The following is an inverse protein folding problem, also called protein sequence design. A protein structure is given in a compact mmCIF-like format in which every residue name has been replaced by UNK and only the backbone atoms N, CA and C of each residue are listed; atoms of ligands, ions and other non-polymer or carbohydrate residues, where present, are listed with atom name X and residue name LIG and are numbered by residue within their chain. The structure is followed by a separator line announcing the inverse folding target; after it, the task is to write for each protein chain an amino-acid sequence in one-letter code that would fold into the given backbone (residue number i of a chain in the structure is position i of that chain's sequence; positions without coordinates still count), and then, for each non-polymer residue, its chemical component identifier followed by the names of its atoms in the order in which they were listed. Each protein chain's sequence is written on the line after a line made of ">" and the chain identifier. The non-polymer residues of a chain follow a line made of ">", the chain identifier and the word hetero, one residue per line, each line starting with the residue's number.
data_IF_406108091200
#
_entry.id   IF_406108091200
#
_cell.length_a   1.000
_cell.length_b   1.000
_cell.length_c   1.000
_cell.angle_alpha   90.00
_cell.angle_beta   90.00
_cell.angle_gamma   90.00
#
_symmetry.space_group_name_H-M   'P 1'
#
loop_
_entity.id
_entity.type
_entity.pdbx_description
1 polymer ?
#
# COMPACT_ATOMS: atom_id res chain seq x y z
N UNK A 1 9.81 -1.30 15.08
CA UNK A 1 9.32 -2.91 15.62
C UNK A 1 10.40 -4.17 15.44
N UNK A 2 10.11 -4.74 13.87
CA UNK A 2 10.56 -6.04 13.55
C UNK A 2 11.85 -6.03 13.33
N UNK A 3 12.23 -4.97 13.21
CA UNK A 3 13.76 -4.68 12.89
C UNK A 3 14.63 -4.64 13.55
N UNK A 4 13.73 -4.25 14.82
CA UNK A 4 14.61 -4.73 16.50
C UNK A 4 14.42 -5.95 17.25
N UNK A 5 13.37 -6.62 16.55
CA UNK A 5 13.32 -7.28 17.04
C UNK A 5 14.30 -8.55 16.52
N UNK A 6 14.71 -8.36 14.81
CA UNK A 6 15.75 -9.13 14.19
C UNK A 6 16.82 -8.48 14.65
N UNK A 7 17.71 -7.42 14.96
CA UNK A 7 18.88 -6.77 15.61
C UNK A 7 18.26 -5.74 16.84
N UNK A 8 18.59 -6.03 18.04
CA UNK A 8 18.14 -5.76 19.18
C UNK A 8 19.43 -4.49 19.38
N UNK A 9 20.38 -4.84 18.91
CA UNK A 9 21.51 -3.48 18.83
C UNK A 9 21.08 -2.21 17.82
N UNK A 10 20.38 -2.71 17.01
CA UNK A 10 19.78 -1.31 16.01
C UNK A 10 19.12 -0.49 16.74
N UNK A 11 19.47 0.83 16.01
CA UNK A 11 19.17 2.47 16.70
C UNK A 11 18.09 2.59 15.95
N UNK A 12 16.98 2.95 15.84
CA UNK A 12 15.56 3.46 14.68
C UNK A 12 15.43 5.10 15.12
N UNK A 13 15.88 5.94 14.51
CA UNK A 13 15.23 7.04 14.35
C UNK A 13 14.57 7.23 13.58
N UNK A 14 13.83 8.73 14.02
CA UNK A 14 12.42 8.78 13.32
C UNK A 14 12.17 10.84 13.01
N UNK A 15 11.96 10.39 11.64
CA UNK A 15 11.49 12.04 11.12
C UNK A 15 10.67 12.21 10.68
N UNK A 16 9.56 13.24 11.70
CA UNK A 16 8.15 13.62 10.70
C UNK A 16 8.10 15.21 11.33
N UNK A 17 7.15 15.61 10.15
CA UNK A 17 6.98 16.78 10.38
C UNK A 17 5.82 17.09 11.55
N UNK A 18 5.02 16.15 12.37
CA UNK A 18 4.71 16.63 13.42
C UNK A 18 4.97 15.31 14.82
N UNK A 19 5.52 16.70 15.58
CA UNK A 19 5.90 16.32 17.21
C UNK A 19 5.01 15.39 17.84
N UNK A 20 3.84 15.36 17.66
CA UNK A 20 3.15 14.08 18.06
C UNK A 20 3.49 13.18 17.76
N UNK A 21 3.76 12.81 16.65
CA UNK A 21 3.93 11.45 16.08
C UNK A 21 5.17 11.08 16.41
N UNK A 22 6.06 11.62 16.61
CA UNK A 22 7.17 11.51 16.95
C UNK A 22 7.19 10.96 18.51
N UNK A 23 6.72 11.94 19.68
CA UNK A 23 6.38 11.31 20.91
C UNK A 23 6.01 10.19 20.98
N UNK A 24 4.70 10.31 20.10
CA UNK A 24 3.81 8.97 20.44
C UNK A 24 4.51 7.87 19.79
N UNK A 25 5.81 7.56 18.55
CA UNK A 25 6.44 6.40 18.21
C UNK A 25 7.50 6.05 19.15
N UNK A 26 7.77 7.46 20.12
CA UNK A 26 9.14 6.69 21.24
C UNK A 26 8.53 6.00 22.65
N UNK A 27 7.27 6.94 22.41
CA UNK A 27 6.47 5.64 23.60
C UNK A 27 6.10 4.84 22.98
N UNK A 28 5.77 4.65 22.12
CA UNK A 28 5.48 3.47 21.76
C UNK A 28 6.12 2.21 21.38
N UNK A 29 7.44 2.62 21.71
CA UNK A 29 9.11 1.97 20.84
C UNK A 29 9.35 1.58 19.60
N UNK A 30 8.10 2.13 18.92
CA UNK A 30 8.88 2.22 17.24
C UNK A 30 9.89 2.70 16.81
N UNK A 31 10.07 3.97 17.74
CA UNK A 31 11.79 4.34 17.37
C UNK A 31 12.03 4.86 18.51
N UNK A 32 13.87 5.53 18.88
CA UNK A 32 14.54 5.35 20.00
C UNK A 32 14.36 6.87 20.15
N UNK A 33 14.59 7.97 19.11
CA UNK A 33 14.98 8.75 19.27
C UNK A 33 14.54 9.59 17.71
N UNK A 34 13.63 11.35 18.15
CA UNK A 34 13.49 11.80 17.04
C UNK A 34 15.14 12.09 16.28
N UNK A 35 15.15 12.30 15.09
CA UNK A 35 16.46 13.03 14.18
C UNK A 35 15.69 14.53 13.08
N UNK A 36 16.99 14.47 12.76
CA UNK A 36 16.63 15.74 12.02
C UNK A 36 17.36 15.38 10.45
N UNK A 37 17.27 15.81 8.92
CA UNK A 37 17.59 15.64 8.08
C UNK A 37 19.41 15.52 8.20
N UNK A 38 19.65 16.72 8.98
CA UNK A 38 20.54 16.24 9.09
C UNK A 38 21.75 14.83 9.81
N UNK A 39 21.21 14.17 10.51
CA UNK A 39 21.37 12.76 10.68
C UNK A 39 21.18 11.42 9.87
N UNK A 40 20.88 11.75 8.71
CA UNK A 40 21.10 10.61 7.50
C UNK A 40 21.86 10.68 6.94
N UNK A 41 23.28 11.38 6.72
CA UNK A 41 24.28 10.75 6.69
C UNK A 41 24.68 9.56 7.50
N UNK A 42 24.82 9.80 8.66
CA UNK A 42 24.55 8.15 9.82
C UNK A 42 24.48 7.01 9.45
N UNK A 43 22.96 6.75 8.78
CA UNK A 43 21.97 5.89 8.45
C UNK A 43 22.36 5.19 7.76
N UNK A 44 22.92 3.72 8.18
CA UNK A 44 22.69 2.33 7.22
C UNK A 44 21.45 2.22 6.16
N UNK A 45 20.40 2.31 6.37
CA UNK A 45 18.80 2.53 5.68
C UNK A 45 18.20 3.88 6.09
N UNK A 46 17.46 3.95 5.04
CA UNK A 46 16.49 5.06 5.37
C UNK A 46 15.20 4.79 4.39
N UNK A 47 14.44 4.72 5.69
CA UNK A 47 12.97 4.48 4.99
C UNK A 47 11.74 5.29 4.55
N UNK A 48 11.04 5.63 3.18
CA UNK A 48 10.68 6.44 2.92
C UNK A 48 9.20 6.14 3.12
N UNK A 49 8.37 6.70 4.06
CA UNK A 49 7.45 6.32 4.33
C UNK A 49 5.98 7.22 4.88
N UNK A 50 5.98 8.53 3.92
CA UNK A 50 5.45 9.02 4.24
C UNK A 50 4.04 9.24 2.66
N UNK A 51 3.30 10.08 2.72
CA UNK A 51 2.32 10.62 1.96
C UNK A 51 2.86 10.60 0.37
N UNK A 52 2.53 9.55 -0.60
CA UNK A 52 3.25 9.35 -1.83
C UNK A 52 3.45 10.31 -2.58
N UNK A 53 2.53 11.64 -2.55
CA UNK A 53 3.12 13.11 -3.14
C UNK A 53 4.33 13.90 -1.99
N UNK A 54 4.31 13.33 -0.91
CA UNK A 54 5.29 13.76 -0.22
C UNK A 54 6.97 13.26 -0.40
N UNK A 55 6.93 11.96 -0.93
CA UNK A 55 7.91 10.71 -1.13
C UNK A 55 8.39 11.33 -2.48
N UNK A 56 7.70 11.68 -3.38
CA UNK A 56 8.25 12.10 -4.36
C UNK A 56 9.40 13.28 -4.24
N UNK A 57 9.16 14.71 -3.71
CA UNK A 57 9.59 15.96 -3.22
C UNK A 57 10.75 15.19 -2.17
N UNK A 58 10.41 14.90 -1.66
CA UNK A 58 11.70 14.48 -0.23
C UNK A 58 12.82 13.71 -0.86
N UNK A 59 12.68 12.66 -1.31
CA UNK A 59 13.51 11.22 -1.67
C UNK A 59 14.81 12.23 -2.19
N UNK A 60 14.52 12.92 -3.33
CA UNK A 60 15.97 13.43 -4.07
C UNK A 60 16.44 13.92 -3.00
N UNK A 61 16.07 14.88 -1.76
CA UNK A 61 16.66 15.60 -0.73
C UNK A 61 17.42 14.57 0.58
N UNK A 62 17.07 13.25 0.55
CA UNK A 62 16.81 12.41 0.95
C UNK A 62 18.62 11.77 0.69
N UNK A 63 18.39 11.33 -0.93
CA UNK A 63 19.48 11.04 -1.43
C UNK A 63 20.56 12.01 -1.86
N UNK A 64 20.56 12.70 -1.03
CA UNK A 64 21.68 14.06 -1.49
C UNK A 64 21.97 14.32 0.05
N UNK A 65 21.81 13.65 1.14
CA UNK A 65 22.00 13.63 2.34
C UNK A 65 22.55 12.37 3.13
N UNK A 66 22.26 11.25 2.33
CA UNK A 66 22.73 9.97 2.50
C UNK A 66 24.09 10.08 2.60
N UNK A 67 24.96 8.60 3.51
CA UNK A 67 26.14 8.06 2.75
C UNK A 67 26.19 7.46 1.61
N UNK A 68 26.94 6.94 0.87
CA UNK A 68 27.56 6.36 -0.04
C UNK A 68 27.30 4.80 0.10
N UNK A 69 27.19 4.39 1.22
CA UNK A 69 27.20 3.41 1.67
C UNK A 69 25.73 3.11 2.01
N UNK A 70 24.29 3.90 2.17
CA UNK A 70 23.87 4.00 2.48
C UNK A 70 22.19 3.31 1.65
N UNK A 71 21.40 2.52 1.98
CA UNK A 71 20.24 2.18 0.91
C UNK A 71 18.88 2.83 1.64
N UNK A 72 18.44 3.78 0.85
CA UNK A 72 16.97 4.26 0.60
C UNK A 72 15.94 3.72 0.13
N UNK A 73 15.08 3.27 0.55
CA UNK A 73 13.58 2.70 0.04
C UNK A 73 12.09 3.03 0.66
N UNK A 74 11.51 3.12 -0.64
CA UNK A 74 10.01 3.76 0.11
C UNK A 74 9.20 2.44 0.10
N UNK A 75 8.06 3.33 0.63
CA UNK A 75 6.79 1.92 0.83
C UNK A 75 5.75 2.55 0.30
N UNK A 76 5.59 3.13 -0.42
CA UNK A 76 4.55 4.30 -1.32
C UNK A 76 3.64 3.40 -2.02
N UNK A 77 2.47 3.53 -2.14
CA UNK A 77 1.41 2.54 -2.95
C UNK A 77 1.19 2.88 -4.40
N UNK A 78 2.28 4.03 -4.78
CA UNK A 78 2.43 3.77 -6.63
C UNK A 78 3.75 4.56 -6.60
N UNK A 79 4.31 3.71 -7.63
CA UNK A 79 5.99 3.46 -8.18
C UNK A 79 6.55 4.48 -9.25
N UNK A 80 5.28 4.55 -10.36
CA UNK A 80 6.15 5.06 -11.84
C UNK A 80 6.22 6.55 -11.12
N UNK A 81 5.69 7.88 -10.31
CA UNK A 81 6.07 8.61 -10.20
C UNK A 81 7.34 8.76 -8.98
N UNK A 82 7.71 7.94 -8.28
CA UNK A 82 8.79 7.98 -7.54
C UNK A 82 9.59 7.29 -8.08
N UNK A 83 9.32 6.71 -9.20
CA UNK A 83 11.01 6.24 -9.68
C UNK A 83 11.55 7.27 -10.69
N UNK A 84 10.46 7.93 -11.57
CA UNK A 84 10.75 8.98 -12.46
C UNK A 84 11.56 10.75 -11.25
N UNK A 85 10.33 10.78 -10.86
CA UNK A 85 11.28 11.27 -9.73
C UNK A 85 12.81 12.06 -9.46
N UNK A 86 13.42 10.37 -9.71
CA UNK A 86 14.91 9.91 -9.09
C UNK A 86 15.47 9.36 -10.20
N UNK A 87 15.19 9.57 -11.58
CA UNK A 87 15.82 9.01 -12.57
C UNK A 87 17.30 9.05 -12.85
N UNK A 88 17.50 10.69 -12.66
CA UNK A 88 18.61 10.82 -13.58
C UNK A 88 19.01 11.66 -12.06
N UNK A 89 18.93 11.16 -10.79
CA UNK A 89 19.43 11.75 -9.89
C UNK A 89 20.93 11.19 -9.45
N UNK A 90 21.85 12.16 -9.41
CA UNK A 90 23.38 10.89 -9.06
C UNK A 90 23.40 9.86 -8.16
N UNK A 91 22.33 9.72 -7.00
CA UNK A 91 22.64 8.67 -6.19
C UNK A 91 21.41 7.99 -6.13
N UNK A 92 20.85 8.01 -7.57
CA UNK A 92 19.83 6.92 -8.16
C UNK A 92 20.02 5.33 -7.30
N UNK A 93 21.61 4.91 -7.76
CA UNK A 93 21.99 3.43 -7.17
C UNK A 93 21.47 3.22 -5.93
N UNK A 94 21.80 4.32 -4.67
CA UNK A 94 21.29 4.14 -3.62
C UNK A 94 19.70 4.28 -3.04
N UNK A 95 18.87 3.94 -4.74
CA UNK A 95 17.30 3.62 -4.07
C UNK A 95 16.90 2.84 -4.36
N UNK A 96 15.96 1.78 -3.49
CA UNK A 96 15.32 0.58 -3.88
C UNK A 96 13.98 1.55 -3.99
N UNK A 97 12.83 1.18 -5.31
CA UNK A 97 11.64 1.26 -4.98
C UNK A 97 10.70 0.30 -4.79
N UNK A 98 10.18 0.03 -3.34
CA UNK A 98 9.42 -0.65 -2.82
C UNK A 98 7.98 -0.58 -2.45
N UNK A 99 7.41 -1.55 -2.09
CA UNK A 99 5.89 -1.60 -1.58
C UNK A 99 5.46 -2.52 -1.53
N UNK A 100 5.94 -2.82 -0.23
CA UNK A 100 5.07 -3.68 0.91
C UNK A 100 3.70 -4.10 0.81
N UNK A 101 3.17 -5.23 0.67
CA UNK A 101 1.85 -5.13 0.24
C UNK A 101 1.14 -5.69 2.00
N UNK A 102 1.08 -5.27 2.40
CA UNK A 102 0.66 -4.87 4.11
C UNK A 102 0.22 -4.00 4.54
N UNK A 103 -0.22 -3.24 3.98
CA UNK A 103 -1.14 -1.88 4.81
C UNK A 103 -2.56 -2.35 5.45
N UNK A 104 -2.88 -1.40 6.36
CA UNK A 104 -4.42 -1.46 6.97
C UNK A 104 -5.03 -0.21 7.14
N UNK A 105 -6.19 -0.06 7.21
CA UNK A 105 -7.11 1.14 6.61
C UNK A 105 -6.40 2.26 8.16
N UNK A 106 -5.69 2.06 8.97
CA UNK A 106 -5.28 2.85 10.36
C UNK A 106 -4.09 3.32 9.81
N UNK A 107 -3.73 4.41 10.38
CA UNK A 107 -2.03 5.39 9.64
C UNK A 107 -1.82 6.06 11.35
N UNK A 108 -0.60 6.34 11.02
CA UNK A 108 -0.01 6.94 12.32
C UNK A 108 1.04 5.89 13.53
N UNK A 109 1.39 6.19 14.16
CA UNK A 109 2.30 5.13 15.44
C UNK A 109 1.75 4.40 15.92
N UNK A 110 0.29 5.00 16.03
CA UNK A 110 -0.54 3.89 17.16
C UNK A 110 -1.32 2.06 16.16
N UNK A 111 -1.07 2.40 14.79
CA UNK A 111 -1.44 1.47 14.06
C UNK A 111 0.06 0.63 13.56
N UNK A 112 1.04 0.84 14.84
CA UNK A 112 1.89 0.17 14.35
C UNK A 112 1.72 -1.58 14.90
N UNK A 113 1.93 -2.49 14.10
CA UNK A 113 1.62 -4.06 14.12
C UNK A 113 2.87 -5.17 14.15
N UNK A 114 3.31 -5.47 15.64
CA UNK A 114 4.65 -6.24 15.26
C UNK A 114 4.18 -7.50 14.46
N UNK A 115 5.47 -8.06 13.50
CA UNK A 115 4.54 -9.31 12.81
C UNK A 115 4.06 -8.73 11.31
N UNK A 116 3.96 -7.85 11.49
CA UNK A 116 2.96 -6.85 9.92
C UNK A 116 3.50 -7.74 8.73
N UNK A 117 4.59 -7.59 8.29
CA UNK A 117 5.25 -8.24 6.95
C UNK A 117 5.32 -9.83 7.02
N UNK A 118 5.14 -10.40 8.00
CA UNK A 118 5.47 -12.11 7.74
C UNK A 118 4.49 -12.44 6.97
N UNK A 119 5.08 -13.16 6.12
CA UNK A 119 4.28 -13.92 4.84
C UNK A 119 3.83 -12.96 3.46
N UNK A 120 3.93 -11.88 3.88
CA UNK A 120 3.45 -10.50 2.75
C UNK A 120 4.67 -10.10 1.54
N UNK A 121 3.97 -9.99 0.50
CA UNK A 121 4.15 -9.64 -0.93
C UNK A 121 5.34 -8.22 -0.38
N UNK A 122 6.72 -8.08 -1.29
CA UNK A 122 6.86 -6.96 -0.88
C UNK A 122 7.40 -6.73 -2.87
N UNK A 123 6.76 -5.52 -3.50
CA UNK A 123 7.33 -5.55 -4.88
C UNK A 123 8.30 -4.46 -4.76
N UNK A 124 9.28 -5.06 -5.96
CA UNK A 124 10.41 -4.13 -6.09
C UNK A 124 10.24 -4.08 -7.21
N UNK A 125 10.51 -2.56 -7.78
CA UNK A 125 10.65 -1.97 -9.46
C UNK A 125 11.77 -1.12 -9.43
N UNK A 126 12.36 -1.32 -10.89
CA UNK A 126 13.44 -1.14 -10.99
C UNK A 126 15.01 -1.58 -9.79
N UNK A 127 14.92 -2.73 -9.50
CA UNK A 127 16.21 -3.15 -8.85
C UNK A 127 17.12 -3.28 -9.61
N UNK A 128 17.32 -3.61 -10.79
CA UNK A 128 18.80 -2.82 -11.69
C UNK A 128 19.60 -1.51 -11.45
N UNK A 129 18.83 -0.63 -11.06
CA UNK A 129 19.01 0.80 -10.60
C UNK A 129 19.55 0.78 -10.02
N UNK A 130 19.38 -0.23 -8.51
CA UNK A 130 19.85 -0.39 -7.25
C UNK A 130 21.58 -1.07 -7.34
N UNK A 131 22.94 -0.32 -6.74
CA UNK A 131 24.09 -0.88 -7.19
C UNK A 131 23.74 -2.53 -6.18
N UNK A 132 24.21 -3.35 -6.57
CA UNK A 132 23.85 -4.83 -5.91
C UNK A 132 24.10 -4.98 -4.72
N UNK A 133 25.52 -4.76 -3.99
CA UNK A 133 25.87 -4.58 -2.29
C UNK A 133 24.50 -4.00 -2.12
N UNK A 134 24.15 -3.00 -1.99
CA UNK A 134 22.77 -2.40 -1.60
C UNK A 134 21.84 -3.25 -1.50
N UNK A 135 21.64 -3.63 -3.09
CA UNK A 135 20.24 -4.45 -3.34
C UNK A 135 20.34 -5.86 -2.33
N UNK A 136 21.03 -6.61 -1.80
CA UNK A 136 21.72 -7.75 -1.20
C UNK A 136 21.49 -7.46 0.32
N UNK A 137 21.84 -6.09 0.83
CA UNK A 137 21.49 -5.43 1.88
C UNK A 137 19.99 -5.08 2.18
N UNK A 138 19.32 -4.85 1.50
CA UNK A 138 17.77 -4.35 1.56
C UNK A 138 16.85 -6.00 1.51
N UNK A 139 17.50 -6.51 0.49
CA UNK A 139 16.75 -8.00 -0.15
C UNK A 139 16.76 -8.64 1.36
N UNK A 140 18.49 -9.05 2.20
CA UNK A 140 18.56 -9.20 3.48
C UNK A 140 17.78 -8.80 4.19
N UNK A 141 17.19 -7.91 4.69
CA UNK A 141 16.02 -6.75 5.48
C UNK A 141 14.92 -7.24 4.76
N UNK A 142 14.22 -7.60 3.93
CA UNK A 142 12.97 -7.95 3.61
C UNK A 142 12.97 -9.35 3.86
N UNK A 143 13.59 -10.43 3.63
CA UNK A 143 13.62 -11.72 3.96
C UNK A 143 13.61 -12.51 5.13
N UNK A 144 14.56 -11.45 6.15
CA UNK A 144 14.68 -12.06 7.27
C UNK A 144 13.07 -11.13 8.33
N UNK A 145 12.41 -9.91 7.59
CA UNK A 145 10.89 -9.69 8.28
C UNK A 145 9.83 -10.99 7.69
N UNK A 146 10.68 -11.95 6.86
CA UNK A 146 9.53 -12.72 6.63
C UNK A 146 8.79 -12.78 5.33
N UNK A 147 9.12 -11.53 4.37
CA UNK A 147 8.72 -11.59 3.16
C UNK A 147 9.05 -12.15 1.81
N UNK A 148 7.95 -11.94 0.78
CA UNK A 148 7.94 -12.63 -0.33
C UNK A 148 8.58 -11.58 -1.13
N UNK A 149 9.24 -11.27 -1.97
CA UNK A 149 9.92 -10.60 -3.56
C UNK A 149 9.60 -10.82 -4.40
N UNK A 150 8.85 -9.39 -4.84
CA UNK A 150 8.66 -9.56 -6.27
C UNK A 150 8.85 -8.73 -7.11
N UNK A 151 9.45 -8.83 -8.11
CA UNK A 151 9.77 -7.51 -9.11
C UNK A 151 8.75 -7.76 -10.13
N UNK A 152 8.87 -6.14 -10.41
CA UNK A 152 8.00 -5.99 -11.33
C UNK A 152 8.37 -4.61 -12.14
N UNK A 153 7.98 -3.63 -13.32
CA UNK A 153 8.42 -2.46 -13.58
C UNK A 153 7.53 -1.79 -13.26
N UNK A 154 7.61 -0.51 -12.98
CA UNK A 154 6.80 0.83 -12.18
C UNK A 154 5.38 0.98 -12.68
N UNK A 155 5.12 0.99 -13.86
CA UNK A 155 4.02 1.20 -14.71
C UNK A 155 3.05 0.04 -14.58
N UNK A 156 3.52 -1.29 -15.02
CA UNK A 156 2.82 -2.80 -14.60
C UNK A 156 2.89 -2.69 -13.26
N UNK A 157 3.23 -2.69 -12.58
CA UNK A 157 2.77 -2.01 -11.01
C UNK A 157 1.61 -1.26 -10.64
N UNK A 158 1.70 -0.03 -11.28
CA UNK A 158 0.59 1.28 -10.54
C UNK A 158 -0.95 0.59 -11.34
N UNK A 159 -0.64 -0.06 -12.88
CA UNK A 159 -2.02 -0.71 -13.51
C UNK A 159 -2.28 -1.94 -12.58
N UNK A 160 -1.62 -2.76 -12.05
CA UNK A 160 -1.85 -3.67 -11.35
C UNK A 160 -2.72 -3.47 -10.05
N UNK A 161 -2.07 -2.61 -8.97
CA UNK A 161 -2.19 -1.98 -7.97
C UNK A 161 -3.70 -1.28 -8.02
N UNK A 162 -3.75 -0.62 -9.23
CA UNK A 162 -5.47 0.16 -9.51
C UNK A 162 -6.46 -1.06 -9.58
N UNK A 163 -6.45 -2.10 -10.08
CA UNK A 163 -7.55 -3.19 -9.84
C UNK A 163 -7.91 -3.49 -9.02
N UNK A 164 -6.49 -4.24 -7.78
CA UNK A 164 -6.86 -5.30 -6.30
C UNK A 164 -6.83 -4.26 -5.48
N UNK A 165 -6.77 -2.77 -5.38
CA UNK A 165 -6.34 -2.01 -4.08
C UNK A 165 -7.52 -1.16 -4.31
N UNK A 166 -6.73 0.45 -5.13
CA UNK A 166 -7.56 1.00 -5.44
C UNK A 166 -9.29 1.15 -6.22
N UNK A 167 -9.41 0.43 -6.80
CA UNK A 167 -10.70 1.06 -7.42
C UNK A 167 -11.42 -0.27 -5.94
N UNK A 168 -10.89 -1.15 -5.19
CA UNK A 168 -11.81 -1.63 -3.86
C UNK A 168 -12.10 -0.50 -2.78
N UNK A 169 -11.27 0.49 -3.09
CA UNK A 169 -11.36 1.57 -2.04
C UNK A 169 -12.34 1.97 -2.37
N UNK A 170 -12.41 2.69 -3.59
CA UNK A 170 -13.31 3.77 -4.00
C UNK A 170 -14.77 2.56 -3.88
N UNK A 171 -14.86 1.39 -4.38
CA UNK A 171 -15.93 0.77 -4.50
C UNK A 171 -16.89 0.97 -3.00
N UNK A 172 -15.73 1.17 -1.86
CA UNK A 172 -16.31 0.82 -0.52
C UNK A 172 -16.66 1.69 -0.14
N UNK A 173 -15.81 3.27 -0.74
CA UNK A 173 -15.79 4.90 -0.31
C UNK A 173 -17.20 5.19 -0.96
N UNK A 174 -17.87 4.27 -2.49
CA UNK A 174 -19.20 4.67 -3.26
C UNK A 174 -20.46 3.91 -2.70
N UNK A 175 -20.36 3.05 -2.50
CA UNK A 175 -21.38 2.40 -1.79
C UNK A 175 -21.78 2.77 -0.09
N UNK A 176 -20.32 2.99 0.24
CA UNK A 176 -20.68 3.67 1.83
C UNK A 176 -21.59 5.25 1.54
N UNK A 177 -21.25 5.92 0.54
CA UNK A 177 -21.63 7.00 0.32
C UNK A 177 -23.22 6.82 -0.15
N UNK A 178 -23.30 6.04 -0.64
CA UNK A 178 -24.63 5.86 -1.29
C UNK A 178 -25.96 5.12 -0.33
N UNK A 179 -25.23 3.92 0.82
CA UNK A 179 -26.23 3.74 1.58
C UNK A 179 -26.18 5.22 2.83
N UNK A 180 -25.14 6.00 3.24
CA UNK A 180 -25.32 7.35 4.18
C UNK A 180 -26.23 8.16 3.32
N UNK A 181 -26.52 8.60 2.12
CA UNK A 181 -26.90 9.12 1.60
C UNK A 181 -28.60 8.77 1.65
N UNK A 182 -28.70 7.56 1.70
CA UNK A 182 -30.28 6.94 1.53
C UNK A 182 -30.56 7.11 2.89
N UNK A 183 -29.69 6.93 4.42
CA UNK A 183 -30.03 6.91 5.33
C UNK A 183 -31.08 8.46 6.32
N UNK A 184 -30.66 9.23 5.39
CA UNK A 184 -31.16 10.33 5.60
C UNK A 184 -33.25 10.79 5.81
N UNK A 185 -33.21 9.78 4.54
CA UNK A 185 -34.72 9.70 4.03
C UNK A 185 -35.36 8.21 4.57
N UNK A 186 -34.40 7.39 5.10
CA UNK A 186 -35.07 5.93 5.66
C UNK A 186 -34.08 5.48 6.89
N UNK A 187 -34.59 5.91 8.10
CA UNK A 187 -33.60 5.48 9.36
C UNK A 187 -33.25 4.50 9.24
N UNK A 188 -33.99 3.42 9.18
CA UNK A 188 -33.82 1.88 9.66
C UNK A 188 -32.74 1.13 8.66
N UNK A 189 -32.62 2.11 7.73
CA UNK A 189 -31.74 1.30 7.00
C UNK A 189 -30.05 0.51 8.00
N UNK A 190 -29.79 1.21 8.41
CA UNK A 190 -28.26 0.39 9.15
C UNK A 190 -28.81 -0.61 10.05
N UNK A 191 -30.02 -0.60 10.49
CA UNK A 191 -30.69 -1.70 11.37
C UNK A 191 -30.84 -2.99 10.43
N UNK A 192 -30.29 -2.67 9.57
CA UNK A 192 -30.29 -4.01 8.37
C UNK A 192 -29.15 -4.15 8.09
N UNK A 193 -27.87 -3.16 8.22
CA UNK A 193 -26.84 -3.73 8.34
C UNK A 193 -25.88 -4.87 8.82
N UNK A 194 -25.75 -5.76 8.20
CA UNK A 194 -25.09 -7.21 8.72
C UNK A 194 -23.57 -7.16 8.62
N UNK A 195 -22.90 -8.29 8.76
CA UNK A 195 -21.16 -8.61 8.25
C UNK A 195 -20.83 -8.77 6.78
N UNK A 196 -21.79 -8.52 5.78
CA UNK A 196 -21.93 -9.12 4.76
C UNK A 196 -21.40 -7.17 3.97
N UNK A 197 -22.10 -6.51 4.66
CA UNK A 197 -22.09 -4.77 3.82
C UNK A 197 -21.16 -4.52 5.10
N UNK A 198 -20.91 -4.55 6.34
CA UNK A 198 -19.51 -4.19 7.13
C UNK A 198 -18.30 -4.41 6.39
N UNK A 199 -17.99 -5.72 6.19
CA UNK A 199 -17.15 -5.83 5.40
C UNK A 199 -17.01 -5.94 3.94
N UNK A 200 -17.48 -5.26 2.97
CA UNK A 200 -17.70 -4.83 2.26
C UNK A 200 -17.34 -3.26 2.16
N UNK A 201 -17.62 -2.33 3.08
CA UNK A 201 -17.32 -0.92 3.34
C UNK A 201 -16.20 -0.70 4.23
N UNK A 202 -15.55 -1.83 4.71
CA UNK A 202 -14.22 -1.62 5.35
C UNK A 202 -13.53 -0.77 5.35
N UNK A 203 -13.25 -0.36 3.54
CA UNK A 203 -12.14 0.32 3.23
C UNK A 203 -12.48 1.46 2.99
N UNK A 204 -13.94 1.99 3.68
CA UNK A 204 -14.16 3.66 3.24
C UNK A 204 -14.13 4.21 4.90
N UNK A 205 -13.52 3.50 5.79
CA UNK A 205 -12.93 3.88 7.09
C UNK A 205 -11.48 4.21 7.30
N UNK A 206 -10.57 4.15 5.92
CA UNK A 206 -9.45 4.57 5.45
C UNK A 206 -9.37 6.34 5.14
N UNK A 207 -8.05 6.59 5.64
CA UNK A 207 -8.03 8.33 5.62
C UNK A 207 -8.18 8.63 4.25
N UNK A 208 -9.04 10.14 3.92
CA UNK A 208 -8.76 10.66 2.47
C UNK A 208 -7.62 11.17 1.95
N UNK A 209 -7.01 11.84 3.01
CA UNK A 209 -5.57 12.29 3.06
C UNK A 209 -4.20 11.73 2.96
N UNK A 210 -4.68 10.24 3.06
CA UNK A 210 -3.61 9.09 2.58
C UNK A 210 -4.10 8.94 0.83
N UNK A 211 -5.37 8.51 1.13
CA UNK A 211 -5.42 7.89 -0.91
C UNK A 211 -6.25 9.12 -1.41
N UNK A 212 -6.52 10.32 -1.30
CA UNK A 212 -6.50 11.38 -2.11
C UNK A 212 -5.11 11.81 -3.19
N UNK A 213 -3.79 11.92 -3.09
CA UNK A 213 -2.58 11.71 -2.96
C UNK A 213 -2.46 10.25 -4.22
N UNK A 214 -2.72 8.88 -3.26
CA UNK A 214 -2.38 8.05 -4.51
C UNK A 214 -3.48 7.98 -5.85
N UNK A 215 -4.98 8.96 -5.63
CA UNK A 215 -5.84 8.72 -6.48
C UNK A 215 -5.50 9.73 -7.55
N UNK A 216 -4.28 10.75 -7.18
CA UNK A 216 -3.94 11.69 -7.85
C UNK A 216 -2.44 11.49 -8.86
N UNK A 217 -1.91 10.69 -8.27
CA UNK A 217 -0.72 9.66 -8.76
C UNK A 217 -0.96 8.80 -9.62
N UNK A 218 -1.95 8.22 -9.54
CA UNK A 218 -1.94 6.80 -10.32
C UNK A 218 -3.26 7.44 -11.25
N UNK A 219 -3.84 8.40 -11.26
CA UNK A 219 -4.88 8.84 -12.29
C UNK A 219 -5.74 7.93 -13.31
N UNK A 220 -4.20 8.01 -13.96
CA UNK A 220 -4.78 7.64 -15.47
C UNK A 220 -5.48 5.85 -15.30
N UNK A 221 -4.66 5.34 -14.54
CA UNK A 221 -5.07 3.78 -14.06
C UNK A 221 -6.02 3.31 -13.34
N UNK A 222 -6.38 4.33 -12.97
CA UNK A 222 -7.66 4.56 -11.73
C UNK A 222 -9.26 5.17 -12.51
N UNK A 223 -8.81 5.85 -13.41
CA UNK A 223 -9.70 5.84 -14.46
C UNK A 223 -10.43 5.07 -15.10
N UNK A 224 -9.08 4.24 -15.90
CA UNK A 224 -9.40 3.10 -17.07
C UNK A 224 -10.38 2.46 -15.82
N UNK A 225 -9.51 2.01 -14.54
CA UNK A 225 -10.39 0.54 -13.91
C UNK A 225 -11.53 0.90 -13.52
N UNK A 226 -12.08 2.24 -13.33
CA UNK A 226 -13.18 3.12 -12.70
C UNK A 226 -14.26 2.57 -14.02
N UNK A 227 -13.87 3.39 -15.28
CA UNK A 227 -14.96 2.98 -16.19
C UNK A 227 -15.09 1.39 -16.86
N UNK A 228 -14.48 0.73 -16.53
CA UNK A 228 -14.87 -0.85 -17.18
C UNK A 228 -15.62 -1.06 -15.70
N UNK A 229 -15.39 -0.77 -14.43
CA UNK A 229 -16.22 -1.49 -13.28
C UNK A 229 -17.74 -1.02 -13.58
N UNK A 230 -17.74 0.28 -13.75
CA UNK A 230 -19.31 1.19 -14.09
C UNK A 230 -19.76 0.11 -15.81
N UNK A 231 -18.82 0.00 -16.51
CA UNK A 231 -19.19 -1.14 -17.81
C UNK A 231 -20.28 -2.32 -17.02
N UNK A 232 -19.34 -2.81 -16.05
CA UNK A 232 -19.93 -4.35 -15.60
C UNK A 232 -20.95 -3.79 -14.59
N UNK A 233 -20.83 -2.96 -13.79
CA UNK A 233 -21.97 -2.48 -12.95
C UNK A 233 -23.56 -1.82 -13.97
N UNK A 234 -23.10 -1.05 -14.95
CA UNK A 234 -24.12 -1.11 -15.80
C UNK A 234 -24.74 -2.19 -16.51
N UNK A 235 -24.26 -2.94 -16.95
CA UNK A 235 -24.50 -4.42 -17.66
C UNK A 235 -25.11 -4.95 -16.70
N UNK A 236 -25.16 -5.23 -15.74
CA UNK A 236 -25.46 -5.68 -14.55
C UNK A 236 -27.14 -5.27 -14.08
N UNK A 237 -27.21 -3.56 -13.87
CA UNK A 237 -28.26 -3.31 -14.42
C UNK A 237 -29.47 -3.08 -15.10
N UNK A 238 -28.77 -3.25 -16.31
CA UNK A 238 -29.75 -3.93 -18.03
C UNK A 238 -30.09 -5.21 -17.93
N UNK A 239 -29.16 -6.14 -17.29
CA UNK A 239 -29.97 -7.31 -17.13
C UNK A 239 -31.19 -7.38 -16.47
N UNK A 240 -31.05 -6.63 -14.87
CA UNK A 240 -32.60 -6.38 -13.78
C UNK A 240 -33.26 -5.82 -14.60
N UNK A 241 -33.12 -4.89 -15.32
CA UNK A 241 -33.92 -4.30 -15.61
C UNK A 241 -34.70 -5.06 -16.95
N UNK A 242 -33.92 -6.04 -17.56
CA UNK A 242 -35.04 -7.15 -18.90
C UNK A 242 -35.34 -8.09 -18.07
N UNK A 243 -35.13 -8.10 -16.67
CA UNK A 243 -35.57 -9.55 -16.09
C UNK A 243 -35.12 -10.75 -16.51
N UNK A 244 -33.46 -10.40 -17.03
CA UNK A 244 -32.83 -12.15 -17.28
C UNK A 244 -32.15 -12.58 -16.33
N UNK A 245 -32.97 -13.42 -15.66
CA UNK A 245 -32.10 -14.03 -14.21
C UNK A 245 -31.43 -15.03 -15.07
N UNK A 246 -31.64 -15.50 -15.98
CA UNK A 246 -30.07 -16.51 -16.20
C UNK A 246 -28.77 -16.35 -16.53
N UNK A 247 -28.90 -15.02 -17.74
CA UNK A 247 -27.94 -13.88 -17.70
C UNK A 247 -27.59 -13.77 -16.56
N UNK A 248 -28.19 -13.00 -15.74
CA UNK A 248 -27.40 -12.90 -14.08
C UNK A 248 -26.76 -14.08 -13.53
N UNK A 249 -27.84 -15.07 -13.05
CA UNK A 249 -27.30 -16.16 -12.66
C UNK A 249 -25.39 -16.81 -13.20
N UNK A 250 -25.20 -16.51 -14.69
CA UNK A 250 -23.82 -16.96 -14.90
C UNK A 250 -23.49 -16.21 -15.39
N UNK A 251 -23.60 -14.62 -15.18
CA UNK A 251 -22.81 -14.10 -14.69
C UNK A 251 -21.72 -13.59 -13.63
N UNK A 252 -22.64 -13.92 -12.21
CA UNK A 252 -22.36 -14.35 -11.38
C UNK A 252 -21.39 -15.81 -11.06
N UNK A 253 -21.99 -17.03 -11.63
CA UNK A 253 -21.21 -17.86 -11.93
C UNK A 253 -20.10 -18.06 -12.00
N UNK A 254 -20.13 -17.10 -13.57
CA UNK A 254 -18.45 -17.07 -14.31
C UNK A 254 -17.40 -16.24 -12.69
N UNK A 255 -17.60 -15.21 -12.16
CA UNK A 255 -17.18 -14.45 -11.24
C UNK A 255 -16.90 -15.69 -9.99
N UNK A 256 -17.92 -16.76 -9.66
CA UNK A 256 -17.15 -17.45 -8.20
C UNK A 256 -15.77 -17.95 -8.69
N UNK A 257 -15.38 -18.03 -9.53
CA UNK A 257 -13.62 -18.34 -9.87
C UNK A 257 -12.64 -17.56 -9.07
N UNK A 258 -13.14 -16.03 -8.68
CA UNK A 258 -12.14 -15.46 -7.29
C UNK A 258 -12.28 -16.20 -6.24
N UNK A 259 -12.86 -17.44 -5.87
CA UNK A 259 -12.65 -18.55 -4.72
C UNK A 259 -11.56 -19.40 -5.06
N UNK A 260 -11.55 -20.05 -6.01
CA UNK A 260 -10.27 -20.72 -6.31
C UNK A 260 -8.56 -19.72 -6.23
N UNK A 261 -8.87 -18.80 -6.92
CA UNK A 261 -8.05 -17.90 -6.74
C UNK A 261 -7.77 -17.51 -5.19
N UNK A 262 -8.44 -17.23 -4.60
CA UNK A 262 -7.93 -16.74 -3.67
C UNK A 262 -7.63 -17.97 -1.94
N UNK A 263 -8.16 -18.62 -2.20
CA UNK A 263 -7.39 -20.13 -1.92
C UNK A 263 -6.58 -20.53 -2.63
N UNK A 264 -6.33 -20.35 -3.32
CA UNK A 264 -4.66 -20.78 -3.96
C UNK A 264 -3.55 -19.57 -3.32
N UNK A 265 -4.17 -18.49 -3.19
CA UNK A 265 -3.04 -17.44 -2.71
C UNK A 265 -2.66 -18.02 -0.83
N UNK A 266 -3.93 -18.42 -0.27
CA UNK A 266 -4.30 -18.55 1.23
C UNK A 266 -3.35 -20.13 1.42
N UNK A 267 -3.47 -21.11 0.24
CA UNK A 267 -2.23 -22.25 0.20
C UNK A 267 -0.99 -21.84 -0.07
N UNK A 268 -0.47 -20.86 -0.64
CA UNK A 268 0.90 -20.59 -0.89
C UNK A 268 0.91 -19.66 0.47
N UNK A 269 0.35 -19.16 1.14
CA UNK A 269 0.71 -18.61 2.57
C UNK A 269 1.29 -19.85 3.32
N UNK A 270 0.04 -20.67 3.30
CA UNK A 270 0.27 -21.66 4.52
C UNK A 270 1.89 -22.53 4.51
N UNK A 271 1.91 -22.73 2.87
CA UNK A 271 2.90 -23.59 2.21
C UNK A 271 4.61 -23.08 2.32
N UNK A 272 4.82 -21.79 2.50
CA UNK A 272 5.74 -20.76 2.72
C UNK A 272 6.32 -20.79 4.25
N UNK A 273 6.05 -21.62 5.28
CA UNK A 273 5.90 -22.07 6.44
C UNK A 273 7.02 -23.42 7.12
N UNK A 274 7.32 -23.76 6.14
CA UNK A 274 7.40 -25.00 6.23
C UNK A 274 9.35 -25.09 5.84
#
# INVERSE_FOLDING_TARGET
>A
MDAKDLNPDAKIFGIDSNEKHLQEAIALGVIDEAATFDDLSKADFVIVSVPVDIAIVVLPTVLDLISESAIVFDVGSTKTPICEAVENHPRRRNFMAAHPIAGTEFSGPSAAIRGLFQGKTNIICEVEKTTFKLQEKALELFKSMGMRIRYMDPKSHDKHIAYVSHLSHISSFMLGKTVINKEKDEQDIFDMAGSGFESTVRLAKSSPAMWTPIFKQNKKQVVKTLEEYISNLSKFKELLENDDYDAIYHEMQSVNRIKEILNGMNAKKVGSNQ
#
